data_IF_958065885718
#
_entry.id   IF_958065885718
#
_cell.length_a   1.000
_cell.length_b   1.000
_cell.length_c   1.000
_cell.angle_alpha   90.00
_cell.angle_beta   90.00
_cell.angle_gamma   90.00
#
_symmetry.space_group_name_H-M   'P 1'
#
loop_
_entity.id
_entity.type
_entity.pdbx_description
1 polymer ?
#
# COMPACT_ATOMS: atom_id res chain seq x y z
N UNK A 1 10.90 -6.03 12.79
CA UNK A 1 9.02 -5.86 12.57
C UNK A 1 9.21 -6.18 10.78
N UNK A 2 10.41 -5.20 10.25
CA UNK A 2 10.13 -5.23 8.80
C UNK A 2 9.99 -6.85 8.22
N UNK A 3 11.03 -7.41 8.63
CA UNK A 3 11.07 -8.92 8.09
C UNK A 3 9.11 -9.42 8.59
N UNK A 4 8.71 -9.63 9.55
CA UNK A 4 7.14 -10.08 9.82
C UNK A 4 6.17 -9.10 8.64
N UNK A 5 6.65 -8.03 8.42
CA UNK A 5 5.52 -7.43 7.29
C UNK A 5 5.38 -7.98 5.90
N UNK A 6 6.91 -8.04 5.32
CA UNK A 6 7.71 -8.91 4.30
C UNK A 6 6.53 -9.66 3.55
N UNK A 7 6.01 -10.68 3.99
CA UNK A 7 4.75 -11.45 3.69
C UNK A 7 3.66 -11.04 3.65
N UNK A 8 3.13 -10.21 4.13
CA UNK A 8 1.54 -9.77 4.27
C UNK A 8 1.58 -8.70 3.44
N UNK A 9 0.06 -9.16 3.15
CA UNK A 9 -1.00 -8.65 1.74
C UNK A 9 -0.59 -6.96 1.37
N UNK A 10 -0.72 -6.65 0.85
CA UNK A 10 -0.69 -4.92 0.77
C UNK A 10 -1.48 -4.55 -0.35
N UNK A 11 -2.39 -3.06 0.11
CA UNK A 11 -2.81 -2.31 -0.68
C UNK A 11 -2.30 -0.96 -0.73
N UNK A 12 -2.68 -0.60 -1.62
CA UNK A 12 -1.95 1.03 -2.39
C UNK A 12 -3.05 1.93 -2.40
N UNK A 13 -3.22 2.72 -1.93
CA UNK A 13 -3.76 4.60 -1.73
C UNK A 13 -3.21 5.43 -2.33
N UNK A 14 -4.32 6.67 -2.83
CA UNK A 14 -3.50 7.74 -2.95
C UNK A 14 -3.70 8.94 -1.58
N UNK A 15 -4.53 8.03 -0.98
CA UNK A 15 -5.14 9.32 0.06
C UNK A 15 -5.61 7.92 1.49
N UNK A 16 -5.08 8.74 3.07
CA UNK A 16 -5.26 8.08 3.88
C UNK A 16 -6.51 9.05 4.74
N UNK A 17 -7.28 8.31 5.53
CA UNK A 17 -8.81 8.82 6.32
C UNK A 17 -8.24 9.67 6.93
N UNK A 18 -6.77 9.55 7.96
CA UNK A 18 -6.51 10.27 8.82
C UNK A 18 -4.84 10.25 8.81
N UNK A 19 -4.42 11.52 9.64
CA UNK A 19 -3.43 12.47 9.46
C UNK A 19 -2.26 11.35 10.06
N UNK A 20 -1.04 10.64 9.63
CA UNK A 20 0.04 9.56 10.41
C UNK A 20 1.41 10.09 10.27
N UNK A 21 2.43 9.86 10.69
CA UNK A 21 3.05 10.02 10.65
C UNK A 21 3.90 9.00 9.58
N UNK A 22 4.50 9.48 8.48
CA UNK A 22 4.97 8.21 7.59
C UNK A 22 6.09 7.45 7.99
N UNK A 23 6.45 7.72 9.16
CA UNK A 23 7.56 6.26 9.67
C UNK A 23 6.27 5.51 9.98
N UNK A 24 5.37 5.56 10.23
CA UNK A 24 4.05 4.52 10.97
C UNK A 24 3.62 3.60 9.91
N UNK A 25 3.48 2.31 10.45
CA UNK A 25 2.68 1.26 9.49
C UNK A 25 1.25 0.86 9.51
N UNK A 26 0.67 1.37 8.09
CA UNK A 26 -1.04 1.69 8.50
C UNK A 26 -1.10 0.44 7.86
N UNK A 27 -1.97 -0.46 8.69
CA UNK A 27 -2.80 -1.59 8.13
C UNK A 27 -4.39 -1.75 7.95
N UNK A 28 -4.98 -1.77 7.12
CA UNK A 28 -6.37 -2.14 6.61
C UNK A 28 -7.05 -3.44 6.96
N UNK A 29 -8.36 -3.36 7.56
CA UNK A 29 -9.60 -4.77 7.10
C UNK A 29 -10.87 -4.50 7.29
N UNK A 30 -11.49 -5.35 7.26
CA UNK A 30 -12.94 -5.06 7.35
C UNK A 30 -13.09 -5.28 8.51
N UNK A 31 -12.42 -5.64 9.92
CA UNK A 31 -12.70 -5.49 11.32
C UNK A 31 -11.68 -5.01 11.71
N UNK A 32 -12.17 -4.73 13.09
CA UNK A 32 -11.44 -3.81 13.88
C UNK A 32 -10.46 -4.47 14.15
N UNK A 33 -9.49 -3.15 14.14
CA UNK A 33 -7.51 -3.54 14.17
C UNK A 33 -7.38 -2.93 15.63
N UNK A 34 -6.16 -3.44 15.83
CA UNK A 34 -5.73 -2.96 17.24
C UNK A 34 -4.38 -2.37 16.76
N UNK A 35 -3.66 -0.79 17.17
CA UNK A 35 -2.72 0.04 17.24
C UNK A 35 -2.96 1.18 18.00
N UNK A 36 -2.05 2.23 17.73
CA UNK A 36 -2.09 3.46 18.54
C UNK A 36 -2.88 3.80 18.08
N UNK A 37 -3.62 4.31 16.82
CA UNK A 37 -4.34 5.28 16.09
C UNK A 37 -5.10 4.25 15.02
N UNK A 38 -6.75 3.68 15.62
CA UNK A 38 -7.40 3.49 15.20
C UNK A 38 -8.95 4.10 14.39
N UNK A 39 -9.12 4.10 13.13
CA UNK A 39 -10.45 4.79 12.71
C UNK A 39 -11.61 3.83 11.86
N UNK A 40 -12.59 4.08 12.05
CA UNK A 40 -13.90 3.20 11.17
C UNK A 40 -14.25 3.82 10.36
N UNK A 41 -13.53 5.07 9.91
CA UNK A 41 -13.67 5.50 8.46
C UNK A 41 -13.55 5.01 7.17
N UNK A 42 -13.13 4.23 7.10
CA UNK A 42 -13.07 3.60 6.09
C UNK A 42 -13.73 3.04 5.49
N UNK A 43 -14.18 2.96 3.68
CA UNK A 43 -14.74 2.90 2.61
C UNK A 43 -15.22 0.77 3.15
N UNK A 44 -16.75 0.77 2.96
CA UNK A 44 -17.46 -0.08 3.17
C UNK A 44 -16.73 -0.94 2.23
N UNK A 45 -16.32 -1.99 2.49
CA UNK A 45 -15.85 -3.45 1.41
C UNK A 45 -14.49 -3.73 0.87
N UNK A 46 -13.79 -1.92 1.05
CA UNK A 46 -12.10 -2.14 0.81
C UNK A 46 -11.23 -2.34 2.29
N UNK A 47 -12.27 -2.12 3.67
CA UNK A 47 -11.27 -1.81 4.70
C UNK A 47 -12.17 -1.16 5.67
N UNK A 48 -12.70 -1.05 6.55
CA UNK A 48 -13.15 0.20 7.20
C UNK A 48 -12.57 0.62 8.09
N UNK A 49 -11.61 -0.77 9.35
CA UNK A 49 -11.04 -0.34 9.82
C UNK A 49 -9.36 -0.13 9.95
N UNK A 50 -8.78 0.85 9.86
CA UNK A 50 -7.53 1.12 9.45
C UNK A 50 -7.17 1.40 10.92
N UNK A 51 -5.69 0.83 11.02
CA UNK A 51 -4.90 0.71 12.54
C UNK A 51 -3.25 1.42 12.09
N UNK A 52 -2.95 2.83 12.78
CA UNK A 52 -1.38 3.38 12.74
C UNK A 52 -0.98 2.32 13.43
N UNK A 53 0.55 1.97 13.64
CA UNK A 53 1.18 1.24 14.22
C UNK A 53 2.98 2.33 14.39
N UNK A 54 3.60 2.18 15.39
CA UNK A 54 4.45 2.90 15.57
C UNK A 54 5.38 2.11 15.29
N UNK A 55 6.68 1.55 14.64
CA UNK A 55 7.38 1.17 14.66
C UNK A 55 7.94 1.08 15.76
N UNK A 56 8.68 2.33 16.64
CA UNK A 56 9.35 2.65 17.62
C UNK A 56 8.84 1.64 19.40
N UNK A 57 7.61 1.40 19.12
CA UNK A 57 6.96 1.05 19.81
C UNK A 57 7.20 -0.47 20.82
N UNK A 58 7.10 -0.55 22.08
CA UNK A 58 7.52 -1.62 22.92
C UNK A 58 6.38 -2.88 22.50
N UNK A 59 5.06 -2.26 22.34
CA UNK A 59 3.70 -3.45 21.81
C UNK A 59 3.28 -3.42 20.09
N UNK A 60 4.39 -2.74 19.67
CA UNK A 60 4.19 -2.61 17.90
C UNK A 60 4.19 -4.03 17.13
N UNK A 61 5.04 -5.25 17.76
CA UNK A 61 4.82 -6.58 17.71
C UNK A 61 3.79 -7.37 17.95
N UNK A 62 2.63 -7.15 18.75
CA UNK A 62 1.80 -7.45 19.95
C UNK A 62 0.91 -7.20 18.84
N UNK A 63 0.91 -5.66 18.00
CA UNK A 63 0.11 -5.11 17.46
C UNK A 63 -0.19 -5.83 16.22
N UNK A 64 1.23 -6.01 15.57
CA UNK A 64 1.28 -6.69 14.18
C UNK A 64 0.51 -8.14 14.42
N UNK A 65 1.01 -9.10 14.96
CA UNK A 65 0.66 -10.47 15.17
C UNK A 65 -1.20 -10.80 15.46
N UNK A 66 -1.58 -9.42 15.98
CA UNK A 66 -2.83 -9.96 16.00
C UNK A 66 -3.46 -9.47 14.86
N UNK A 67 -2.95 -7.86 14.26
CA UNK A 67 -3.79 -7.23 12.54
C UNK A 67 -3.05 -8.59 11.93
N UNK A 68 -2.35 -9.54 11.66
CA UNK A 68 -1.62 -10.18 11.13
C UNK A 68 -2.79 -11.38 11.33
N UNK A 69 -3.57 -12.04 11.95
CA UNK A 69 -4.82 -12.76 12.56
C UNK A 69 -5.62 -12.49 11.78
N UNK A 70 -5.86 -11.22 11.77
CA UNK A 70 -7.17 -10.89 11.58
C UNK A 70 -6.74 -10.58 9.78
N UNK A 71 -6.20 -11.11 9.04
CA UNK A 71 -5.54 -11.19 7.91
C UNK A 71 -5.89 -9.51 7.33
N UNK A 72 -5.43 -8.30 8.02
CA UNK A 72 -4.61 -7.47 7.70
C UNK A 72 -3.60 -6.76 6.67
N UNK A 73 -4.16 -6.15 5.92
CA UNK A 73 -3.43 -5.36 4.78
C UNK A 73 -2.48 -4.39 4.99
N UNK A 74 -1.31 -4.36 4.54
CA UNK A 74 -0.44 -2.96 4.96
C UNK A 74 -0.98 -2.40 3.89
N UNK A 75 -0.84 -0.98 4.28
CA UNK A 75 -1.30 -0.41 3.24
C UNK A 75 -0.09 0.92 2.61
N UNK A 76 -0.18 0.99 1.51
CA UNK A 76 1.13 1.76 0.93
C UNK A 76 0.59 2.79 0.55
N UNK A 77 1.24 4.29 0.50
CA UNK A 77 0.67 5.68 0.30
C UNK A 77 1.72 6.49 -0.95
N UNK A 78 0.59 5.69 -1.89
CA UNK A 78 1.76 6.79 -3.30
C UNK A 78 0.53 7.40 -3.92
N UNK A 79 1.28 8.10 -5.03
CA UNK A 79 0.51 8.94 -5.98
C UNK A 79 0.06 8.14 -6.94
N UNK A 80 -0.94 8.29 -8.01
CA UNK A 80 -1.58 7.74 -8.80
C UNK A 80 -0.48 7.80 -10.04
N UNK A 81 0.54 8.55 -10.03
CA UNK A 81 1.63 8.55 -11.30
C UNK A 81 2.52 7.52 -10.87
N UNK A 82 3.06 7.17 -9.61
CA UNK A 82 3.83 6.35 -8.72
C UNK A 82 2.78 5.01 -8.68
N UNK A 83 1.91 4.75 -8.79
CA UNK A 83 1.08 3.62 -8.84
C UNK A 83 1.25 3.09 -10.34
N UNK A 84 0.92 4.15 -10.96
CA UNK A 84 1.09 3.41 -12.55
C UNK A 84 3.06 3.18 -13.13
N UNK A 85 3.67 3.69 -12.36
CA UNK A 85 4.94 3.28 -12.86
C UNK A 85 5.20 1.79 -11.82
N UNK A 86 4.78 1.65 -10.18
CA UNK A 86 4.56 0.48 -9.42
C UNK A 86 4.27 -0.55 -10.32
N UNK A 87 3.14 -0.32 -11.11
CA UNK A 87 2.54 -1.43 -12.42
C UNK A 87 3.16 -1.66 -13.00
N UNK A 88 3.61 -0.65 -13.22
CA UNK A 88 4.69 -1.18 -14.92
C UNK A 88 6.01 -1.56 -14.90
N UNK A 89 6.44 -1.96 -13.41
CA UNK A 89 7.66 -2.22 -12.90
C UNK A 89 8.06 -3.73 -13.66
N UNK A 90 8.74 -4.16 -14.60
CA UNK A 90 8.50 -5.45 -15.23
C UNK A 90 7.71 -5.68 -16.33
N UNK A 91 6.96 -4.84 -16.80
CA UNK A 91 5.84 -5.01 -18.02
C UNK A 91 6.38 -4.58 -19.12
N UNK A 92 6.68 -6.16 -20.37
CA UNK A 92 7.17 -5.94 -21.76
C UNK A 92 6.17 -4.60 -22.68
N UNK A 93 5.52 -4.18 -22.16
CA UNK A 93 4.43 -2.83 -22.28
C UNK A 93 4.60 -1.76 -21.66
N UNK A 94 5.48 -1.52 -20.53
CA UNK A 94 5.77 -0.23 -20.09
C UNK A 94 5.71 0.80 -21.27
N UNK A 95 6.67 0.99 -22.05
CA UNK A 95 6.90 2.22 -23.06
C UNK A 95 5.57 2.31 -24.05
N UNK A 96 5.14 0.92 -24.65
CA UNK A 96 3.63 1.27 -25.08
C UNK A 96 2.69 2.04 -24.39
N UNK A 97 2.75 1.34 -23.02
CA UNK A 97 1.41 2.41 -22.26
C UNK A 97 1.91 3.67 -22.06
N UNK A 98 3.07 3.80 -21.93
CA UNK A 98 3.77 5.68 -21.83
C UNK A 98 3.54 6.49 -22.86
N UNK A 99 3.64 5.46 -24.27
CA UNK A 99 3.63 6.20 -25.31
C UNK A 99 1.79 6.65 -26.24
N UNK A 100 1.60 5.65 -25.51
CA UNK A 100 -0.42 5.73 -26.11
C UNK A 100 -0.94 6.38 -25.05
N UNK A 101 -0.52 6.49 -24.00
CA UNK A 101 -1.37 7.22 -22.78
C UNK A 101 -1.05 8.12 -22.30
N UNK A 102 -1.65 9.03 -21.92
CA UNK A 102 -1.66 10.02 -20.85
C UNK A 102 -2.25 10.37 -19.65
N UNK A 103 -1.76 11.07 -18.54
CA UNK A 103 -2.47 11.17 -17.36
C UNK A 103 -3.70 10.74 -16.83
N UNK A 104 -4.61 10.65 -16.61
CA UNK A 104 -5.81 9.50 -16.21
C UNK A 104 -6.56 8.55 -17.19
N UNK A 105 -6.07 8.40 -18.15
CA UNK A 105 -6.24 7.93 -19.13
C UNK A 105 -5.08 6.65 -19.12
N UNK A 106 -3.61 6.81 -18.65
CA UNK A 106 -3.03 5.83 -18.40
C UNK A 106 -3.66 5.19 -17.43
N UNK A 107 -3.62 5.48 -16.00
CA UNK A 107 -4.37 5.33 -14.96
C UNK A 107 -5.28 4.24 -15.10
N UNK A 108 -6.26 4.38 -15.86
CA UNK A 108 -7.24 3.99 -16.43
C UNK A 108 -6.77 2.37 -17.01
N UNK A 109 -5.85 2.61 -17.93
CA UNK A 109 -5.27 1.72 -19.15
C UNK A 109 -4.65 0.61 -18.57
N UNK A 110 -3.92 1.26 -17.80
CA UNK A 110 -2.59 0.18 -16.74
C UNK A 110 -3.25 -0.57 -15.35
N UNK A 111 -4.77 0.28 -15.06
CA UNK A 111 -5.40 -0.45 -13.75
C UNK A 111 -4.45 -0.78 -12.73
N UNK A 112 -3.64 0.05 -12.05
CA UNK A 112 -2.39 -0.03 -11.03
C UNK A 112 -3.10 -1.01 -10.06
N UNK A 113 -4.44 -0.90 -9.55
CA UNK A 113 -4.62 -1.73 -8.53
C UNK A 113 -4.95 -3.30 -8.73
N UNK A 114 -5.17 -3.76 -10.13
CA UNK A 114 -5.30 -5.27 -10.52
C UNK A 114 -4.11 -5.87 -10.27
N UNK A 115 -2.71 -4.94 -10.63
CA UNK A 115 -1.51 -5.46 -10.83
C UNK A 115 -0.47 -5.27 -9.45
N UNK A 116 -1.36 -4.56 -8.39
CA UNK A 116 -0.85 -4.56 -6.75
C UNK A 116 -1.73 -4.64 -5.97
N UNK A 117 -2.57 -5.19 -5.91
CA UNK A 117 -3.43 -5.78 -5.01
C UNK A 117 -3.24 -6.73 -4.19
N UNK A 118 -2.92 -7.22 -3.41
CA UNK A 118 -2.55 -8.60 -2.53
C UNK A 118 -1.37 -8.90 -2.70
N UNK A 119 -0.02 -8.04 -3.51
CA UNK A 119 1.22 -8.29 -3.37
C UNK A 119 1.61 -8.31 -1.99
N UNK A 120 2.82 -8.72 -1.81
CA UNK A 120 3.56 -9.12 -0.46
C UNK A 120 3.97 -8.01 -0.76
N UNK A 121 3.97 -7.54 1.00
CA UNK A 121 4.42 -5.83 1.88
C UNK A 121 5.83 -5.57 0.39
N UNK A 122 6.78 -6.60 0.82
CA UNK A 122 8.11 -6.66 0.57
C UNK A 122 8.46 -6.41 -1.08
N UNK A 123 7.03 -6.94 -1.79
CA UNK A 123 7.45 -6.62 -3.76
C UNK A 123 6.81 -5.29 -3.85
N UNK A 124 5.87 -5.19 -2.98
CA UNK A 124 5.31 -3.51 -3.45
C UNK A 124 6.16 -2.41 -2.97
N UNK A 125 7.10 -2.72 -1.54
CA UNK A 125 7.86 -1.64 -1.04
C UNK A 125 9.06 -1.65 -2.53
N UNK A 126 9.66 -3.08 -3.00
CA UNK A 126 10.43 -2.84 -4.32
C UNK A 126 10.13 -2.10 -5.23
N UNK A 127 8.75 -2.73 -5.71
CA UNK A 127 8.36 -1.92 -7.01
C UNK A 127 8.15 -0.15 -6.44
N UNK A 128 7.69 -0.01 -5.62
CA UNK A 128 7.70 1.13 -4.88
C UNK A 128 9.21 2.17 -4.86
N UNK A 129 9.93 1.26 -4.48
CA UNK A 129 11.40 2.07 -4.42
C UNK A 129 12.25 2.53 -6.01
N UNK A 130 11.77 0.77 -7.09
CA UNK A 130 12.06 1.19 -8.58
C UNK A 130 11.33 2.39 -9.00
N UNK A 131 9.68 2.54 -8.95
CA UNK A 131 8.96 3.32 -9.21
C UNK A 131 8.88 4.82 -8.90
N UNK A 132 9.78 4.97 -7.78
CA UNK A 132 10.40 6.75 -7.44
C UNK A 132 11.50 6.48 -8.15
N UNK A 133 12.39 5.73 -8.15
CA UNK A 133 14.24 5.64 -8.90
C UNK A 133 13.89 6.47 -10.60
N UNK A 134 12.65 6.03 -11.38
CA UNK A 134 12.01 6.10 -12.91
C UNK A 134 11.82 7.65 -12.67
N UNK A 135 10.85 7.94 -11.70
CA UNK A 135 10.45 9.17 -11.76
C UNK A 135 11.06 10.42 -10.93
N UNK A 136 12.45 10.32 -10.80
CA UNK A 136 13.23 11.34 -10.74
C UNK A 136 14.43 11.33 -11.57
N UNK A 137 14.12 10.60 -12.56
CA UNK A 137 15.50 11.02 -14.06
C UNK A 137 14.14 11.50 -15.25
#
# INVERSE_FOLDING_TARGET
MQQALAAIKSRVTDKLPFDVDPSWVVMNAPRPLAGHLTTDSGEFLTGRFYAAIDPADSMAAAYLETNTKLDACVVVIASKAVQVEMALVGSRYADRYRNEFTGDDLYKAVSPDRHLRDLPFSEMQSRLIQAKSLATN
#
